data_IF_832653852055
#
_entry.id   IF_832653852055
#
_cell.length_a   1.000
_cell.length_b   1.000
_cell.length_c   1.000
_cell.angle_alpha   90.00
_cell.angle_beta   90.00
_cell.angle_gamma   90.00
#
_symmetry.space_group_name_H-M   'P 1'
#
loop_
_entity.id
_entity.type
_entity.pdbx_description
1 polymer ?
#
# COMPACT_ATOMS: atom_id res chain seq x y z
N UNK A 1 20.30 -22.23 -47.12
CA UNK A 1 19.10 -21.35 -46.46
C UNK A 1 18.85 -22.61 -45.34
N UNK A 2 19.30 -22.27 -43.92
CA UNK A 2 19.69 -23.22 -43.00
C UNK A 2 18.42 -22.56 -41.87
N UNK A 3 17.02 -23.31 -42.29
CA UNK A 3 16.21 -23.39 -41.88
C UNK A 3 16.92 -24.04 -40.03
N UNK A 4 16.93 -23.26 -38.77
CA UNK A 4 16.75 -23.55 -37.45
C UNK A 4 15.58 -23.98 -36.95
N UNK A 5 15.16 -25.18 -36.92
CA UNK A 5 13.64 -25.32 -36.77
C UNK A 5 14.10 -25.22 -34.91
N UNK A 6 13.74 -24.30 -34.20
CA UNK A 6 13.46 -24.40 -32.63
C UNK A 6 12.68 -24.52 -32.09
N UNK A 7 12.42 -25.96 -31.71
CA UNK A 7 11.26 -26.61 -30.98
C UNK A 7 10.98 -26.30 -29.72
N UNK A 8 10.66 -25.43 -29.29
CA UNK A 8 10.07 -25.04 -28.02
C UNK A 8 9.47 -26.12 -27.46
N UNK A 9 9.69 -26.39 -26.71
CA UNK A 9 8.69 -27.73 -26.01
C UNK A 9 7.81 -26.27 -24.93
N UNK A 10 6.54 -26.56 -25.14
CA UNK A 10 6.04 -25.94 -24.25
C UNK A 10 6.39 -26.28 -22.62
N UNK A 11 6.77 -24.62 -21.92
CA UNK A 11 6.82 -25.00 -20.75
C UNK A 11 5.39 -25.26 -19.88
N UNK A 12 5.34 -26.32 -19.79
CA UNK A 12 4.58 -26.61 -18.42
C UNK A 12 4.08 -25.71 -18.01
N UNK A 13 3.22 -24.75 -17.63
CA UNK A 13 3.29 -23.89 -16.34
C UNK A 13 2.66 -24.71 -15.13
N UNK A 14 3.73 -24.55 -14.56
CA UNK A 14 3.79 -25.26 -12.83
C UNK A 14 2.68 -24.64 -12.18
N UNK A 15 2.15 -25.91 -11.62
CA UNK A 15 1.13 -24.90 -10.10
C UNK A 15 2.09 -23.29 -9.93
N UNK A 16 0.78 -23.17 -9.87
CA UNK A 16 1.52 -21.60 -9.14
C UNK A 16 1.43 -21.62 -7.70
N UNK A 17 2.13 -20.88 -7.00
CA UNK A 17 2.12 -20.35 -5.81
C UNK A 17 0.80 -20.21 -5.26
N UNK A 18 0.13 -21.18 -4.10
CA UNK A 18 -0.59 -21.05 -3.26
C UNK A 18 0.45 -20.09 -1.85
N UNK A 19 -0.84 -19.16 -1.49
CA UNK A 19 -0.76 -18.47 -0.12
C UNK A 19 -2.18 -18.22 0.13
N UNK A 20 -2.06 -19.47 1.62
CA UNK A 20 -3.16 -18.74 2.54
C UNK A 20 -3.51 -17.45 3.14
N UNK A 21 -4.97 -16.98 3.04
CA UNK A 21 -4.94 -15.50 3.35
C UNK A 21 -4.87 -15.51 5.52
N UNK A 22 -4.07 -14.81 5.85
CA UNK A 22 -4.15 -15.13 7.25
C UNK A 22 -4.67 -13.72 7.65
N UNK A 23 -4.73 -12.83 7.38
CA UNK A 23 -4.92 -11.07 7.94
C UNK A 23 -5.98 -10.47 7.01
N UNK A 24 -6.55 -11.22 6.26
CA UNK A 24 -7.34 -10.49 5.02
C UNK A 24 -8.57 -11.16 4.66
N UNK A 25 -9.71 -10.36 4.24
CA UNK A 25 -10.80 -11.52 3.67
C UNK A 25 -10.78 -11.31 2.25
N UNK A 26 -11.26 -12.43 1.70
CA UNK A 26 -11.02 -12.18 0.32
C UNK A 26 -12.07 -11.27 -0.62
N UNK A 27 -12.05 -10.39 -1.11
CA UNK A 27 -12.84 -9.63 -2.04
C UNK A 27 -13.07 -8.16 -0.67
N UNK A 28 -12.43 -8.54 -0.09
CA UNK A 28 -12.32 -7.11 0.82
C UNK A 28 -11.31 -6.12 0.34
N UNK A 29 -11.34 -4.63 0.11
CA UNK A 29 -10.19 -4.10 0.15
C UNK A 29 -9.52 -3.71 1.36
N UNK A 30 -8.72 -3.55 2.35
CA UNK A 30 -8.28 -3.06 3.59
C UNK A 30 -8.52 -2.01 4.16
N UNK A 31 -8.56 -0.85 3.46
CA UNK A 31 -9.20 0.14 3.50
C UNK A 31 -10.16 0.25 3.71
N UNK A 32 -11.52 -0.42 3.31
CA UNK A 32 -12.36 -0.20 3.60
C UNK A 32 -13.06 -0.20 4.75
N UNK A 33 -11.93 -1.33 5.87
CA UNK A 33 -12.24 -1.88 7.16
C UNK A 33 -11.48 -0.58 8.06
N UNK A 34 -11.10 0.21 7.91
CA UNK A 34 -10.78 0.95 8.48
C UNK A 34 -11.33 1.97 8.95
N UNK A 35 -11.90 2.89 9.76
CA UNK A 35 -12.50 4.08 10.19
C UNK A 35 -11.62 5.34 10.10
N UNK A 36 -11.76 6.08 9.29
CA UNK A 36 -10.75 7.40 8.41
C UNK A 36 -11.30 9.08 9.54
N UNK A 37 -10.25 9.18 9.86
CA UNK A 37 -10.63 10.81 10.19
C UNK A 37 -9.87 11.43 9.39
N UNK A 38 -10.31 12.78 9.58
CA UNK A 38 -9.31 13.97 8.70
C UNK A 38 -8.80 14.80 10.25
N UNK A 39 -6.78 14.65 10.14
CA UNK A 39 -6.46 15.70 11.30
C UNK A 39 -5.64 16.96 10.06
N UNK A 40 -5.27 18.09 10.76
CA UNK A 40 -4.70 19.14 10.15
C UNK A 40 -2.92 18.86 10.79
N UNK A 41 -1.96 18.85 10.14
CA UNK A 41 -0.55 18.58 10.46
C UNK A 41 -0.07 19.17 9.86
N UNK A 42 0.44 20.36 11.60
CA UNK A 42 0.92 21.59 11.73
C UNK A 42 2.10 21.33 12.07
N UNK A 43 3.56 21.80 11.81
CA UNK A 43 4.82 21.57 11.87
C UNK A 43 5.07 23.05 12.13
N UNK A 44 5.75 23.56 14.08
CA UNK A 44 6.40 24.58 14.00
C UNK A 44 7.90 24.72 13.76
N UNK A 45 8.58 25.78 13.89
CA UNK A 45 10.00 26.20 14.27
C UNK A 45 9.77 26.20 16.06
N UNK A 46 10.59 25.28 16.48
CA UNK A 46 10.40 25.50 18.27
C UNK A 46 11.63 26.79 18.30
N UNK A 47 12.31 27.55 17.49
CA UNK A 47 12.83 28.35 17.93
C UNK A 47 11.88 29.69 17.62
N UNK A 48 11.73 29.78 16.46
CA UNK A 48 10.84 31.09 15.52
C UNK A 48 9.57 30.73 15.94
N UNK A 49 9.09 29.83 15.82
CA UNK A 49 7.26 29.78 16.24
C UNK A 49 6.67 29.55 14.96
N UNK A 50 7.26 29.78 13.71
CA UNK A 50 6.72 29.68 12.67
C UNK A 50 6.39 28.16 11.98
N UNK A 51 5.33 28.29 11.06
CA UNK A 51 4.99 26.89 10.35
C UNK A 51 5.91 26.61 9.65
N UNK A 52 6.80 25.49 9.94
CA UNK A 52 7.68 25.24 8.82
C UNK A 52 6.83 23.69 7.80
N UNK A 53 5.87 23.06 8.39
CA UNK A 53 5.24 22.35 7.28
C UNK A 53 3.85 22.73 7.78
N UNK A 54 2.85 22.49 6.56
CA UNK A 54 1.51 22.45 6.83
C UNK A 54 1.07 21.29 5.67
N UNK A 55 -0.12 20.96 6.72
CA UNK A 55 -1.14 19.99 5.54
C UNK A 55 -2.09 19.83 6.09
N UNK A 56 -3.25 20.26 5.56
CA UNK A 56 -4.80 20.27 6.07
C UNK A 56 -5.77 19.16 5.68
N UNK A 57 -6.30 18.38 6.46
CA UNK A 57 -7.35 17.58 5.71
C UNK A 57 -7.03 16.16 5.79
N UNK A 58 -5.50 15.72 6.06
CA UNK A 58 -4.84 14.80 6.27
C UNK A 58 -5.74 13.59 6.57
N UNK A 59 -5.98 12.19 6.12
CA UNK A 59 -6.83 11.31 6.83
C UNK A 59 -5.59 10.11 7.24
N UNK A 60 -5.75 10.17 9.09
CA UNK A 60 -5.30 8.83 9.71
C UNK A 60 -6.21 7.95 10.40
N UNK A 61 -5.91 7.14 10.13
CA UNK A 61 -6.75 5.80 11.14
C UNK A 61 -6.62 6.23 12.30
N UNK A 62 -8.50 6.19 12.88
CA UNK A 62 -8.83 6.95 14.36
C UNK A 62 -8.03 6.13 15.47
N UNK A 63 -7.56 4.77 15.33
CA UNK A 63 -6.66 4.15 16.30
C UNK A 63 -5.24 4.74 16.33
N UNK A 64 -4.59 5.59 15.71
CA UNK A 64 -3.62 5.97 15.75
C UNK A 64 -3.20 7.45 16.72
N UNK A 65 -2.81 7.30 17.73
CA UNK A 65 -2.26 8.34 18.85
C UNK A 65 -1.65 9.30 18.17
N UNK A 66 -2.28 10.67 18.59
CA UNK A 66 -1.67 11.98 18.44
C UNK A 66 -0.37 12.01 19.19
N UNK A 67 0.72 12.87 18.25
CA UNK A 67 2.14 12.50 18.48
C UNK A 67 2.90 13.46 20.11
#
# INVERSE_FOLDING_TARGET
MSDTVVNRAGSKRGAGLKAERIYTTAGVHPYDEVTWERRDVVQNNWKTGEVVFEQRGVEFPDFWSVN
#
